data_IF_236697050383
#
_entry.id   IF_236697050383
#
_cell.length_a   1.000
_cell.length_b   1.000
_cell.length_c   1.000
_cell.angle_alpha   90.00
_cell.angle_beta   90.00
_cell.angle_gamma   90.00
#
_symmetry.space_group_name_H-M   'P 1'
#
loop_
_entity.id
_entity.type
_entity.pdbx_description
1 polymer ?
#
# COMPACT_ATOMS: atom_id res chain seq x y z
N UNK A 1 35.98 -7.64 6.29
CA UNK A 1 35.24 -8.45 5.64
C UNK A 1 34.35 -7.10 4.60
N UNK A 2 34.51 -7.44 3.01
CA UNK A 2 33.91 -6.37 2.43
C UNK A 2 32.35 -6.73 2.25
N UNK A 3 31.80 -5.47 2.13
CA UNK A 3 30.45 -5.84 1.72
C UNK A 3 30.14 -5.99 0.47
N UNK A 4 29.54 -6.74 -0.39
CA UNK A 4 28.80 -6.66 -1.49
C UNK A 4 27.63 -6.87 -2.03
N UNK A 5 27.63 -5.55 -2.94
CA UNK A 5 25.78 -5.19 -3.06
C UNK A 5 25.73 -6.00 -4.51
N UNK A 6 24.49 -6.30 -4.17
CA UNK A 6 23.63 -7.24 -5.30
C UNK A 6 22.40 -7.30 -5.49
N UNK A 7 21.89 -7.13 -6.66
CA UNK A 7 20.46 -7.55 -6.88
C UNK A 7 20.36 -9.20 -7.00
N UNK A 8 19.76 -9.66 -5.81
CA UNK A 8 19.31 -11.14 -6.43
C UNK A 8 18.70 -11.60 -7.33
N UNK A 9 18.68 -12.80 -7.72
CA UNK A 9 17.88 -13.78 -8.77
C UNK A 9 16.87 -14.83 -8.03
N UNK A 10 16.27 -15.02 -8.95
CA UNK A 10 15.17 -16.32 -8.76
C UNK A 10 15.35 -17.27 -7.75
N UNK A 11 17.08 -17.58 -8.17
CA UNK A 11 17.78 -19.14 -7.91
C UNK A 11 17.71 -18.62 -6.55
N UNK A 12 18.13 -17.66 -5.63
CA UNK A 12 18.10 -17.15 -4.25
C UNK A 12 16.77 -16.99 -3.83
N UNK A 13 15.95 -17.38 -4.23
CA UNK A 13 14.64 -17.01 -3.46
C UNK A 13 14.09 -17.21 -2.04
N UNK A 14 14.60 -18.52 -1.70
CA UNK A 14 14.08 -19.56 -0.48
C UNK A 14 15.75 -18.58 0.41
N UNK A 15 16.73 -18.20 -0.22
CA UNK A 15 17.37 -17.56 0.72
C UNK A 15 17.30 -16.36 1.56
N UNK A 16 16.73 -15.63 0.26
CA UNK A 16 15.56 -14.64 0.89
C UNK A 16 14.90 -14.93 1.67
N UNK A 17 13.75 -15.60 1.58
CA UNK A 17 12.75 -16.10 2.48
C UNK A 17 13.24 -16.70 3.78
N UNK A 18 14.32 -17.00 4.00
CA UNK A 18 14.90 -17.74 5.56
C UNK A 18 15.23 -16.85 6.32
N UNK A 19 15.94 -15.14 5.06
CA UNK A 19 16.63 -14.12 5.37
C UNK A 19 15.75 -13.27 6.14
N UNK A 20 14.77 -12.98 5.81
CA UNK A 20 13.03 -12.13 5.73
C UNK A 20 12.65 -12.50 7.50
N UNK A 21 12.39 -13.89 7.25
CA UNK A 21 11.42 -14.21 8.25
C UNK A 21 12.71 -14.84 9.60
N UNK A 22 13.68 -14.84 9.30
CA UNK A 22 14.71 -14.47 10.77
C UNK A 22 14.97 -12.86 11.08
N UNK A 23 15.04 -12.09 9.83
CA UNK A 23 15.38 -10.86 10.54
C UNK A 23 13.87 -9.95 10.76
N UNK A 24 12.67 -9.98 10.43
CA UNK A 24 11.25 -10.16 11.11
C UNK A 24 10.40 -10.70 11.95
N UNK A 25 11.41 -12.12 12.87
CA UNK A 25 11.19 -12.89 13.18
C UNK A 25 9.79 -13.12 13.56
N UNK A 26 9.10 -13.49 11.69
CA UNK A 26 7.93 -13.93 11.10
C UNK A 26 7.89 -15.10 11.23
N UNK A 27 6.56 -15.92 11.20
CA UNK A 27 5.87 -16.93 11.13
C UNK A 27 6.29 -17.27 9.66
N UNK A 28 7.11 -18.25 9.17
CA UNK A 28 7.13 -18.19 8.00
C UNK A 28 5.82 -18.94 7.19
N UNK A 29 4.68 -19.53 7.61
CA UNK A 29 3.13 -19.76 7.17
C UNK A 29 2.91 -18.71 6.80
N UNK A 30 3.42 -17.64 6.83
CA UNK A 30 3.01 -16.27 6.58
C UNK A 30 2.24 -15.76 5.12
N UNK A 31 1.43 -15.55 4.58
CA UNK A 31 0.99 -15.28 2.95
C UNK A 31 2.46 -14.61 2.43
N UNK A 32 2.04 -13.43 2.70
CA UNK A 32 3.37 -12.48 2.62
C UNK A 32 5.11 -13.43 2.36
N UNK A 33 5.37 -14.59 2.59
CA UNK A 33 6.54 -15.65 2.34
C UNK A 33 6.27 -16.64 1.74
N UNK A 34 5.05 -17.06 1.20
CA UNK A 34 4.77 -17.54 -0.48
C UNK A 34 5.97 -17.72 -1.30
N UNK A 35 6.60 -18.76 -1.96
CA UNK A 35 7.57 -18.33 -2.55
C UNK A 35 7.00 -17.79 -4.12
N UNK A 36 5.87 -18.54 -4.15
CA UNK A 36 4.99 -17.36 -5.19
C UNK A 36 4.59 -15.94 -5.24
N UNK A 37 4.86 -15.44 -3.56
CA UNK A 37 4.53 -14.02 -3.28
C UNK A 37 5.43 -13.72 -3.44
N UNK A 38 6.75 -13.89 -2.96
CA UNK A 38 8.10 -13.39 -3.15
C UNK A 38 8.44 -13.50 -4.43
N UNK A 39 8.39 -14.39 -5.19
CA UNK A 39 8.69 -14.42 -6.66
C UNK A 39 8.35 -12.93 -7.48
N UNK A 40 6.32 -12.90 -7.34
CA UNK A 40 5.53 -11.85 -7.75
C UNK A 40 6.18 -10.85 -7.56
N UNK A 41 6.36 -10.54 -6.09
CA UNK A 41 6.87 -9.12 -5.59
C UNK A 41 8.32 -8.77 -6.00
N UNK A 42 9.38 -9.47 -6.01
CA UNK A 42 10.30 -9.47 -6.39
C UNK A 42 10.97 -9.78 -8.05
N UNK A 43 10.97 -10.93 -8.40
CA UNK A 43 11.15 -11.47 -9.57
C UNK A 43 10.73 -11.45 -10.94
N UNK A 44 9.27 -11.49 -10.60
CA UNK A 44 8.57 -11.53 -11.68
C UNK A 44 8.43 -10.01 -12.21
N UNK A 45 8.36 -10.26 -13.82
CA UNK A 45 8.34 -9.00 -14.40
C UNK A 45 7.48 -7.54 -14.35
N UNK A 46 8.23 -6.71 -13.78
CA UNK A 46 6.95 -5.13 -13.76
C UNK A 46 7.13 -4.34 -15.10
N UNK A 47 6.26 -3.63 -14.91
CA UNK A 47 5.98 -2.96 -16.10
C UNK A 47 6.86 -1.54 -15.76
N UNK A 48 7.22 -1.17 -15.23
CA UNK A 48 8.28 -0.26 -14.59
C UNK A 48 9.30 -0.34 -13.79
N UNK A 49 9.76 -1.25 -14.05
CA UNK A 49 10.98 -1.96 -13.67
C UNK A 49 11.84 -3.16 -14.04
N UNK A 50 12.91 -3.17 -14.51
CA UNK A 50 13.71 -3.91 -15.67
C UNK A 50 14.73 -4.80 -15.06
N UNK A 51 15.21 -4.44 -13.58
CA UNK A 51 16.02 -4.92 -13.04
C UNK A 51 15.34 -5.74 -12.03
N UNK A 52 16.33 -6.62 -11.04
CA UNK A 52 15.90 -7.43 -9.81
C UNK A 52 15.04 -6.02 -9.44
N UNK A 53 13.96 -6.64 -8.16
CA UNK A 53 13.49 -5.69 -7.21
C UNK A 53 13.97 -6.44 -5.82
N UNK A 54 14.56 -6.90 -5.58
CA UNK A 54 15.44 -7.64 -4.78
C UNK A 54 16.44 -7.16 -4.63
N UNK A 55 17.32 -6.34 -3.93
CA UNK A 55 18.69 -5.68 -3.14
C UNK A 55 18.84 -5.87 -2.04
N UNK A 56 20.47 -7.08 -2.30
CA UNK A 56 20.77 -7.01 -0.53
C UNK A 56 22.65 -6.76 -0.91
N UNK A 57 22.89 -6.78 0.49
CA UNK A 57 24.12 -6.96 0.85
C UNK A 57 24.46 -8.02 1.33
N UNK A 58 25.53 -8.81 0.52
CA UNK A 58 26.09 -10.05 0.95
C UNK A 58 27.24 -9.80 1.56
N UNK A 59 27.83 -10.48 2.78
CA UNK A 59 28.89 -11.15 3.29
C UNK A 59 29.46 -12.58 3.19
N UNK A 60 30.53 -12.66 3.08
CA UNK A 60 30.77 -14.47 2.36
C UNK A 60 29.76 -15.03 1.96
N UNK A 61 29.38 -14.84 1.00
CA UNK A 61 28.30 -15.25 -0.16
C UNK A 61 27.20 -14.72 0.71
N UNK A 62 26.84 -14.51 1.73
CA UNK A 62 25.54 -14.77 3.03
C UNK A 62 24.77 -13.25 2.51
N UNK A 63 23.11 -13.52 2.47
CA UNK A 63 22.61 -11.99 2.67
C UNK A 63 22.75 -11.31 3.97
N UNK A 64 22.97 -10.56 4.11
CA UNK A 64 23.08 -9.78 5.52
C UNK A 64 22.64 -8.48 5.55
N UNK A 65 21.98 -7.60 4.51
CA UNK A 65 20.60 -6.99 4.89
C UNK A 65 20.07 -7.25 3.26
N UNK A 66 19.22 -6.71 3.50
CA UNK A 66 17.85 -6.52 2.05
C UNK A 66 17.39 -5.59 2.16
N UNK A 67 16.50 -5.03 0.94
CA UNK A 67 15.96 -3.93 0.65
C UNK A 67 15.04 -4.31 -0.49
N UNK A 68 13.68 -4.37 -0.60
CA UNK A 68 12.90 -4.69 -1.43
C UNK A 68 12.51 -3.15 -2.49
N UNK A 69 12.52 -3.29 -3.54
CA UNK A 69 12.27 -2.15 -4.67
C UNK A 69 10.24 -2.14 -4.50
N UNK A 70 10.11 -0.90 -4.43
CA UNK A 70 8.34 -0.85 -5.37
C UNK A 70 8.34 -0.08 -5.78
N UNK A 71 8.25 0.33 -6.89
CA UNK A 71 8.12 1.34 -7.79
C UNK A 71 7.43 2.21 -7.89
N UNK A 72 7.21 3.47 -7.89
CA UNK A 72 6.85 4.91 -7.66
C UNK A 72 7.54 5.67 -8.87
N UNK A 73 6.26 6.52 -9.55
CA UNK A 73 6.47 7.72 -10.37
C UNK A 73 5.67 8.42 -9.81
N UNK A 74 6.58 9.19 -9.54
CA UNK A 74 5.61 10.46 -8.93
C UNK A 74 5.80 11.58 -9.97
N UNK A 75 4.53 12.16 -10.32
CA UNK A 75 4.12 13.41 -10.95
C UNK A 75 4.20 14.55 -10.82
N UNK A 76 4.82 15.40 -10.67
CA UNK A 76 4.72 16.81 -10.32
C UNK A 76 4.24 17.77 -11.24
N UNK A 77 3.61 19.39 -11.02
CA UNK A 77 3.74 20.01 -11.99
C UNK A 77 4.46 19.91 -13.16
N UNK A 78 5.92 20.03 -12.97
CA UNK A 78 7.04 20.31 -13.98
C UNK A 78 7.93 19.26 -14.17
N UNK A 79 7.75 17.98 -13.56
CA UNK A 79 8.19 16.81 -14.41
C UNK A 79 8.30 15.43 -13.33
N UNK A 80 8.39 14.37 -13.99
CA UNK A 80 8.15 13.19 -13.27
C UNK A 80 9.62 12.30 -12.77
N UNK A 81 9.24 12.07 -11.32
CA UNK A 81 10.23 11.74 -10.34
C UNK A 81 10.44 10.62 -10.33
N UNK A 82 11.41 9.93 -10.80
CA UNK A 82 11.72 8.03 -10.77
C UNK A 82 12.11 8.16 -9.20
N UNK A 83 10.75 7.67 -7.77
CA UNK A 83 11.13 6.75 -6.66
C UNK A 83 10.45 5.29 -6.46
N UNK A 84 11.82 5.19 -5.37
CA UNK A 84 11.27 3.55 -4.69
C UNK A 84 11.05 3.66 -3.45
N UNK A 85 9.92 3.22 -3.54
CA UNK A 85 9.19 3.01 -1.99
C UNK A 85 10.03 1.42 -1.52
N UNK A 86 10.79 1.78 -0.23
CA UNK A 86 11.61 0.83 0.17
C UNK A 86 10.61 -0.17 1.30
N UNK A 87 10.71 -0.83 1.11
CA UNK A 87 9.98 -2.39 1.26
C UNK A 87 10.57 -3.38 1.99
N UNK A 88 10.63 -3.80 2.94
CA UNK A 88 11.05 -5.33 3.28
C UNK A 88 12.76 -4.83 3.63
N UNK A 89 13.02 -3.58 4.74
CA UNK A 89 14.56 -3.55 4.69
C UNK A 89 14.28 -4.25 5.65
N UNK A 90 15.90 -4.53 5.81
CA UNK A 90 16.33 -5.04 6.97
C UNK A 90 17.66 -5.61 7.13
N UNK A 91 18.08 -5.70 8.17
CA UNK A 91 19.75 -6.12 8.04
C UNK A 91 20.04 -6.95 9.62
N UNK A 92 21.11 -8.04 9.14
CA UNK A 92 21.76 -8.80 10.54
C UNK A 92 22.29 -8.45 10.98
N UNK A 93 21.80 -8.33 12.71
CA UNK A 93 22.63 -7.08 13.79
C UNK A 93 24.42 -7.39 13.90
N UNK A 94 24.39 -9.13 13.42
CA UNK A 94 26.32 -9.40 13.15
C UNK A 94 26.51 -8.67 12.32
N UNK A 95 25.72 -8.03 11.32
CA UNK A 95 26.56 -6.88 10.53
C UNK A 95 26.38 -5.74 10.17
N UNK A 96 27.22 -5.02 11.21
CA UNK A 96 26.84 -3.58 11.33
C UNK A 96 27.01 -2.98 10.55
N UNK A 97 26.63 -1.67 9.91
CA UNK A 97 26.32 -1.02 9.45
C UNK A 97 25.86 -1.11 7.37
N UNK A 98 25.54 -2.75 7.44
CA UNK A 98 25.19 -3.28 6.59
C UNK A 98 23.75 -2.67 5.99
N UNK A 99 23.09 -2.53 6.44
CA UNK A 99 21.77 -1.85 6.25
C UNK A 99 21.88 -0.49 5.43
N UNK A 100 22.73 0.73 6.40
CA UNK A 100 22.64 1.58 6.05
C UNK A 100 23.51 1.78 4.89
N UNK A 101 24.45 1.07 4.55
CA UNK A 101 25.54 0.21 3.21
C UNK A 101 24.13 0.12 1.88
N UNK A 102 23.62 -0.79 2.29
CA UNK A 102 22.41 -1.13 1.31
C UNK A 102 21.72 0.28 0.94
N UNK A 103 20.95 1.27 2.14
CA UNK A 103 20.07 2.47 1.74
C UNK A 103 20.98 3.14 0.79
N UNK A 104 21.99 3.39 0.74
CA UNK A 104 23.41 4.40 0.14
C UNK A 104 23.44 4.11 -1.19
N UNK A 105 23.48 2.61 -1.45
CA UNK A 105 23.76 1.71 -2.48
C UNK A 105 22.17 1.85 -3.50
N UNK A 106 21.00 1.90 -2.98
CA UNK A 106 19.61 1.73 -3.45
C UNK A 106 19.47 3.62 -3.87
N UNK A 107 19.94 4.71 -3.23
CA UNK A 107 19.75 5.64 -2.84
C UNK A 107 20.18 5.94 -4.64
N UNK A 108 21.05 5.13 -5.11
CA UNK A 108 21.56 5.54 -6.82
C UNK A 108 21.07 5.41 -7.44
N UNK A 109 19.89 4.37 -7.61
CA UNK A 109 19.58 3.46 -8.51
C UNK A 109 17.51 4.68 -8.84
N UNK A 110 17.69 5.69 -8.16
CA UNK A 110 16.69 6.60 -8.32
C UNK A 110 16.52 8.03 -8.16
N UNK A 111 15.63 8.89 -8.10
CA UNK A 111 16.09 10.42 -8.00
C UNK A 111 15.57 10.37 -6.64
N UNK A 112 14.48 9.68 -6.16
CA UNK A 112 14.06 9.96 -4.72
C UNK A 112 13.74 7.97 -4.04
N UNK A 113 13.63 8.43 -2.66
CA UNK A 113 13.40 7.05 -2.01
C UNK A 113 12.58 7.53 -0.93
N UNK A 114 11.59 6.38 -1.19
CA UNK A 114 10.40 6.78 -0.14
C UNK A 114 10.00 5.72 0.89
N UNK A 115 9.65 5.55 2.12
CA UNK A 115 9.59 4.60 2.81
C UNK A 115 7.80 5.05 4.02
N UNK A 116 7.25 4.26 3.95
CA UNK A 116 5.98 4.30 4.67
C UNK A 116 5.66 3.85 6.12
N UNK A 117 6.13 4.43 7.26
CA UNK A 117 5.53 3.54 8.36
C UNK A 117 7.46 2.96 8.91
N UNK A 118 7.90 1.86 9.23
CA UNK A 118 8.54 1.23 9.93
C UNK A 118 8.99 0.94 11.06
N UNK A 119 9.71 -0.09 11.76
CA UNK A 119 10.08 0.49 13.20
C UNK A 119 10.59 1.37 13.96
N UNK A 120 9.93 1.59 15.01
CA UNK A 120 10.61 2.40 15.97
C UNK A 120 12.14 2.86 15.46
N UNK A 121 13.23 1.87 15.27
CA UNK A 121 14.49 1.94 15.37
C UNK A 121 14.82 2.29 13.81
N UNK A 122 13.71 2.33 12.49
CA UNK A 122 13.84 2.80 11.43
C UNK A 122 13.44 3.73 11.32
N UNK A 123 12.48 4.64 12.28
CA UNK A 123 11.84 5.91 12.20
C UNK A 123 13.07 6.78 12.84
N UNK A 124 13.65 6.23 13.80
CA UNK A 124 14.67 7.04 14.54
C UNK A 124 15.73 7.34 13.64
N UNK A 125 15.84 6.46 13.38
CA UNK A 125 17.64 6.15 11.98
C UNK A 125 17.15 6.61 10.53
N UNK A 126 16.22 7.22 10.33
CA UNK A 126 15.69 7.74 9.07
C UNK A 126 16.21 9.03 8.70
N UNK A 127 16.05 10.12 9.62
CA UNK A 127 16.43 11.69 9.74
C UNK A 127 17.83 11.74 9.45
N UNK A 128 18.69 10.51 10.52
CA UNK A 128 20.04 10.78 10.64
C UNK A 128 20.71 10.43 9.33
N UNK A 129 19.91 9.99 8.53
CA UNK A 129 20.64 9.25 7.36
C UNK A 129 20.02 10.21 6.14
N UNK A 130 19.35 11.61 6.31
CA UNK A 130 18.96 12.59 5.46
C UNK A 130 17.67 12.54 5.12
N UNK A 131 16.76 11.93 5.90
CA UNK A 131 15.57 11.62 5.16
C UNK A 131 14.34 12.34 5.77
N UNK A 132 13.89 13.42 5.19
CA UNK A 132 12.68 13.97 6.19
C UNK A 132 11.16 13.75 5.87
N UNK A 133 10.74 13.70 6.55
CA UNK A 133 9.41 13.79 6.64
C UNK A 133 8.40 14.67 5.83
N UNK A 134 7.36 13.57 5.21
CA UNK A 134 6.64 14.01 3.87
C UNK A 134 5.64 13.97 3.87
N UNK A 135 4.49 13.54 4.94
CA UNK A 135 3.33 13.73 5.21
C UNK A 135 3.06 12.26 6.16
N UNK A 136 2.06 12.15 6.53
CA UNK A 136 1.22 10.78 6.88
C UNK A 136 0.09 10.06 5.84
N UNK A 137 0.30 9.06 5.98
CA UNK A 137 -0.27 7.74 5.40
C UNK A 137 -1.64 7.14 6.85
N UNK A 138 -3.10 8.16 6.71
CA UNK A 138 -3.43 7.82 7.06
C UNK A 138 -4.82 6.49 6.77
N UNK A 139 -4.89 5.76 7.94
CA UNK A 139 -5.28 3.90 7.54
C UNK A 139 -6.81 4.45 8.40
N UNK A 140 -8.10 3.95 7.35
CA UNK A 140 -9.39 3.77 8.16
C UNK A 140 -9.73 2.54 7.82
N UNK A 141 -10.95 2.09 8.98
CA UNK A 141 -11.85 1.03 8.58
C UNK A 141 -13.19 0.94 8.94
N UNK A 142 -13.99 0.36 8.77
CA UNK A 142 -15.18 0.18 8.64
C UNK A 142 -15.61 -1.43 9.04
N UNK A 143 -16.42 -1.54 9.95
CA UNK A 143 -17.40 -2.83 10.56
C UNK A 143 -18.13 -2.76 9.63
N UNK A 144 -18.39 -4.31 8.83
CA UNK A 144 -19.91 -3.95 8.05
C UNK A 144 -20.35 -5.24 8.87
N UNK A 145 -20.09 -6.43 9.26
CA UNK A 145 -20.42 -7.49 10.06
C UNK A 145 -19.75 -7.86 10.79
N UNK A 146 -20.60 -7.11 12.06
CA UNK A 146 -19.67 -7.63 13.53
C UNK A 146 -19.57 -8.75 13.78
N UNK A 147 -20.91 -9.42 13.46
CA UNK A 147 -20.98 -10.78 14.61
C UNK A 147 -19.61 -11.64 13.47
N UNK A 148 -19.88 -11.88 12.24
CA UNK A 148 -18.70 -12.70 11.62
C UNK A 148 -17.61 -12.10 12.14
N UNK A 149 -16.43 -10.57 11.92
CA UNK A 149 -15.60 -10.36 12.63
C UNK A 149 -15.35 -10.83 14.05
N UNK A 150 -16.37 -11.16 14.47
CA UNK A 150 -15.95 -11.85 16.29
C UNK A 150 -16.29 -12.83 16.14
N UNK A 151 -17.05 -13.94 15.56
CA UNK A 151 -16.51 -15.04 15.42
C UNK A 151 -15.03 -15.39 14.42
N UNK A 152 -14.55 -14.87 14.31
CA UNK A 152 -13.33 -15.11 13.23
C UNK A 152 -12.30 -14.22 13.44
N UNK A 153 -12.27 -13.67 14.90
CA UNK A 153 -11.37 -13.03 15.58
C UNK A 153 -10.08 -14.49 16.10
N UNK A 154 -9.46 -14.55 16.19
CA UNK A 154 -8.57 -15.70 16.78
C UNK A 154 -7.97 -15.62 17.99
N UNK A 155 -7.53 -14.36 18.66
CA UNK A 155 -7.02 -13.90 20.07
C UNK A 155 -8.46 -13.22 20.79
N UNK A 156 -9.41 -13.74 21.42
CA UNK A 156 -10.23 -13.21 21.77
C UNK A 156 -9.79 -12.80 23.82
N UNK A 157 -9.99 -11.66 23.82
CA UNK A 157 -9.46 -10.83 25.13
C UNK A 157 -10.74 -10.31 25.73
N UNK A 158 -10.55 -9.97 27.24
CA UNK A 158 -11.42 -9.31 27.80
C UNK A 158 -11.98 -7.64 27.08
N UNK A 159 -11.24 -7.32 26.12
CA UNK A 159 -11.72 -6.11 25.59
C UNK A 159 -12.60 -6.56 24.20
N UNK A 160 -12.56 -7.84 23.70
CA UNK A 160 -13.26 -8.05 22.32
C UNK A 160 -15.06 -7.57 22.70
N UNK A 161 -15.61 -7.99 23.89
CA UNK A 161 -16.97 -8.15 23.68
C UNK A 161 -17.16 -6.26 23.63
N UNK A 162 -16.52 -5.76 24.02
CA UNK A 162 -16.73 -4.54 24.23
C UNK A 162 -16.58 -3.83 22.35
N UNK A 163 -15.70 -4.18 22.13
CA UNK A 163 -15.39 -4.17 20.47
C UNK A 163 -16.37 -4.31 19.64
N UNK A 164 -16.48 -5.64 19.96
CA UNK A 164 -18.08 -6.24 18.99
C UNK A 164 -19.47 -4.94 19.35
N UNK A 165 -19.60 -4.74 20.19
CA UNK A 165 -20.91 -3.95 20.97
C UNK A 165 -20.55 -2.50 20.62
N UNK A 166 -19.95 -1.87 20.50
CA UNK A 166 -19.17 -0.88 19.84
C UNK A 166 -19.76 -0.68 17.72
N UNK A 167 -18.56 -1.89 17.60
CA UNK A 167 -18.91 -1.96 16.33
C UNK A 167 -20.31 -2.20 15.51
N UNK A 168 -20.89 -2.99 16.24
CA UNK A 168 -22.22 -3.45 15.95
C UNK A 168 -23.74 -2.03 16.00
N UNK A 169 -22.99 -1.53 17.01
CA UNK A 169 -23.37 0.09 17.24
C UNK A 169 -23.27 0.79 15.92
N UNK A 170 -22.03 0.79 15.45
CA UNK A 170 -21.63 1.53 14.38
C UNK A 170 -22.35 1.00 13.12
N UNK A 171 -22.35 -0.02 12.65
CA UNK A 171 -23.05 -0.89 11.69
C UNK A 171 -24.31 -0.73 11.46
N UNK A 172 -24.94 -0.38 12.64
CA UNK A 172 -26.81 0.43 12.77
C UNK A 172 -26.81 1.08 11.38
N UNK A 173 -25.66 1.69 11.34
CA UNK A 173 -25.54 3.54 10.09
C UNK A 173 -25.89 3.01 8.76
N UNK A 174 -25.42 1.93 8.35
CA UNK A 174 -26.30 1.12 7.28
C UNK A 174 -24.46 1.82 6.44
N UNK A 175 -24.09 1.36 4.96
CA UNK A 175 -23.46 2.19 4.10
C UNK A 175 -23.85 2.91 3.71
N UNK A 176 -23.35 4.22 3.14
CA UNK A 176 -24.20 5.56 2.80
C UNK A 176 -24.57 4.99 1.17
N UNK A 177 -25.99 5.73 0.82
CA UNK A 177 -26.23 5.12 -0.42
C UNK A 177 -25.80 5.33 -1.40
N UNK A 178 -25.45 4.81 -2.60
CA UNK A 178 -25.40 4.79 -3.89
C UNK A 178 -25.51 6.27 -4.50
N UNK A 179 -24.52 7.03 -4.68
CA UNK A 179 -24.89 8.66 -5.30
C UNK A 179 -25.60 8.59 -6.39
N UNK A 180 -26.75 9.24 -6.65
CA UNK A 180 -27.87 9.64 -7.92
C UNK A 180 -26.70 9.64 -8.94
N UNK A 181 -26.67 9.34 -10.16
CA UNK A 181 -26.07 8.96 -11.72
C UNK A 181 -24.39 8.79 -11.20
N UNK A 182 -24.33 7.97 -10.25
CA UNK A 182 -22.89 7.70 -9.65
C UNK A 182 -22.92 5.76 -10.28
N UNK A 183 -21.80 5.64 -10.70
CA UNK A 183 -21.92 3.59 -11.24
C UNK A 183 -20.61 3.53 -11.18
N UNK A 184 -20.46 2.14 -10.26
CA UNK A 184 -19.18 1.52 -10.71
C UNK A 184 -19.39 0.04 -11.44
N UNK A 185 -18.49 0.14 -12.12
CA UNK A 185 -18.40 -1.12 -13.12
C UNK A 185 -17.61 -1.90 -12.82
N UNK A 186 -17.49 -3.33 -12.51
CA UNK A 186 -16.51 -4.36 -12.51
C UNK A 186 -15.88 -4.80 -13.87
N UNK A 187 -14.33 -4.66 -14.10
CA UNK A 187 -13.77 -4.85 -14.97
C UNK A 187 -12.49 -6.08 -15.14
N UNK A 188 -12.23 -6.35 -16.11
CA UNK A 188 -11.03 -7.39 -15.93
C UNK A 188 -10.13 -7.23 -15.75
N UNK A 189 -10.11 -5.65 -16.70
CA UNK A 189 -8.26 -5.44 -16.49
C UNK A 189 -8.39 -3.91 -17.25
N UNK A 190 -7.53 -3.03 -16.78
CA UNK A 190 -7.63 -1.53 -17.10
C UNK A 190 -6.98 -1.40 -18.82
N UNK A 191 -7.50 -0.67 -19.39
CA UNK A 191 -7.18 -0.11 -20.59
C UNK A 191 -6.57 0.91 -20.96
N UNK A 192 -5.68 1.64 -21.66
CA UNK A 192 -5.02 2.59 -22.09
C UNK A 192 -5.65 4.02 -21.55
N UNK A 193 -7.19 3.60 -21.61
CA UNK A 193 -8.65 4.70 -21.45
C UNK A 193 -8.41 5.40 -19.55
N UNK A 194 -7.58 4.82 -18.92
CA UNK A 194 -7.66 4.98 -17.83
C UNK A 194 -6.76 5.75 -17.23
N UNK A 195 -5.62 5.99 -17.98
CA UNK A 195 -4.10 6.91 -17.87
C UNK A 195 -5.14 8.10 -18.21
N UNK A 196 -5.70 8.36 -19.32
CA UNK A 196 -5.64 10.02 -19.84
C UNK A 196 -7.27 10.11 -18.92
N UNK A 197 -7.98 9.84 -18.63
CA UNK A 197 -9.19 10.20 -17.50
C UNK A 197 -8.98 10.50 -16.22
N UNK A 198 -7.86 10.05 -15.34
CA UNK A 198 -7.51 9.93 -14.40
C UNK A 198 -6.38 10.88 -14.60
N UNK A 199 -6.47 12.00 -15.34
CA UNK A 199 -5.45 13.66 -15.59
C UNK A 199 -5.27 13.85 -13.92
N UNK A 200 -4.43 14.07 -13.50
CA UNK A 200 -3.78 13.77 -11.99
C UNK A 200 -4.45 15.07 -11.61
N UNK A 201 -4.93 16.40 -10.69
CA UNK A 201 -5.17 17.14 -10.13
C UNK A 201 -3.79 17.97 -9.63
N UNK A 202 -2.83 17.10 -10.14
CA UNK A 202 -1.23 17.78 -9.83
C UNK A 202 -1.17 19.43 -9.40
N UNK A 203 -1.73 20.34 -9.60
CA UNK A 203 -2.05 21.70 -9.19
C UNK A 203 -1.38 21.34 -7.39
N UNK A 204 -2.31 20.72 -6.87
CA UNK A 204 -2.28 20.68 -5.29
C UNK A 204 -1.41 19.67 -4.70
N UNK A 205 -1.43 18.50 -5.05
CA UNK A 205 -0.26 17.28 -4.66
C UNK A 205 0.54 16.65 -5.81
N UNK A 206 1.15 15.91 -5.64
CA UNK A 206 2.04 15.03 -6.10
C UNK A 206 1.93 13.72 -5.72
N UNK A 207 1.27 12.91 -7.32
CA UNK A 207 0.90 11.66 -7.28
C UNK A 207 1.48 10.85 -8.22
N UNK A 208 1.56 9.42 -7.63
CA UNK A 208 1.97 8.65 -8.40
C UNK A 208 1.64 8.33 -9.35
N UNK A 209 2.40 8.37 -10.28
CA UNK A 209 1.80 7.56 -11.81
C UNK A 209 0.88 6.40 -11.64
N UNK A 210 0.06 6.18 -12.28
CA UNK A 210 -0.96 4.68 -12.39
C UNK A 210 -0.93 4.95 -14.46
N UNK A 211 -0.28 3.60 -14.30
CA UNK A 211 -0.26 2.92 -15.61
C UNK A 211 -1.21 1.62 -15.53
N UNK A 212 -2.13 1.65 -17.29
CA UNK A 212 -2.70 0.29 -17.07
C UNK A 212 -2.26 -1.48 -16.94
N UNK A 213 -0.61 -1.07 -17.44
CA UNK A 213 0.14 -1.87 -17.12
C UNK A 213 0.50 -2.50 -15.74
N UNK A 214 0.62 -1.09 -14.40
CA UNK A 214 1.32 -1.38 -13.23
C UNK A 214 -0.10 -1.76 -12.66
N UNK A 215 -1.51 -0.84 -12.89
CA UNK A 215 -2.56 -1.42 -12.24
C UNK A 215 -2.74 -3.16 -12.48
N UNK A 216 -2.83 -3.70 -13.81
CA UNK A 216 -2.92 -5.01 -14.33
C UNK A 216 -1.80 -6.24 -13.69
N UNK A 217 -0.60 -5.46 -13.77
CA UNK A 217 0.52 -5.94 -12.43
C UNK A 217 0.17 -5.95 -10.80
N UNK A 218 -0.63 -5.14 -10.45
CA UNK A 218 -1.27 -5.71 -9.25
C UNK A 218 -2.66 -6.45 -9.00
N UNK A 219 -3.25 -6.75 -10.15
CA UNK A 219 -3.86 -7.29 -9.94
C UNK A 219 -3.85 -8.85 -10.27
N UNK A 220 -2.72 -8.87 -10.85
CA UNK A 220 -2.12 -10.50 -10.61
C UNK A 220 -1.44 -10.90 -9.41
N UNK A 221 -1.38 -10.27 -8.42
CA UNK A 221 -0.74 -10.29 -7.51
C UNK A 221 -1.22 -11.97 -6.96
N UNK A 222 -0.65 -12.73 -6.58
CA UNK A 222 -0.95 -14.19 -5.71
C UNK A 222 -1.71 -14.07 -4.35
N UNK A 223 -0.97 -12.81 -3.69
CA UNK A 223 -1.03 -13.14 -2.11
C UNK A 223 -2.92 -12.53 -2.17
N UNK A 224 -3.50 -12.32 -2.30
CA UNK A 224 -4.78 -11.90 -2.61
C UNK A 224 -5.93 -11.97 -3.59
N UNK A 225 -6.94 -11.99 -3.39
CA UNK A 225 -7.91 -11.77 -4.49
C UNK A 225 -8.16 -10.30 -4.64
N UNK A 226 -7.33 -10.04 -6.33
CA UNK A 226 -7.75 -8.54 -6.63
C UNK A 226 -9.29 -8.41 -7.52
N UNK A 227 -9.70 -6.88 -7.32
CA UNK A 227 -11.07 -6.59 -8.43
C UNK A 227 -10.80 -5.30 -8.75
N UNK A 228 -11.20 -4.78 -9.96
CA UNK A 228 -10.92 -3.58 -10.41
C UNK A 228 -12.23 -3.32 -10.81
N UNK A 229 -12.19 -1.78 -10.54
CA UNK A 229 -13.68 -1.17 -11.18
C UNK A 229 -13.48 0.49 -11.68
N UNK A 230 -13.98 0.60 -12.79
CA UNK A 230 -14.37 2.43 -13.12
C UNK A 230 -15.44 2.34 -12.89
N UNK A 231 -15.41 3.85 -12.55
CA UNK A 231 -16.72 4.40 -11.84
C UNK A 231 -16.67 5.57 -13.21
N UNK A 232 -18.20 5.65 -13.16
CA UNK A 232 -18.25 6.88 -14.45
C UNK A 232 -19.51 7.80 -13.52
N UNK A 233 -20.01 8.72 -14.09
CA UNK A 233 -20.71 9.40 -13.87
C UNK A 233 -21.83 9.95 -15.27
N UNK A 234 -23.13 10.05 -15.36
CA UNK A 234 -23.60 10.17 -16.68
C UNK A 234 -23.02 9.65 -17.34
N UNK A 235 -22.50 8.35 -17.58
CA UNK A 235 -21.48 7.71 -18.16
C UNK A 235 -20.81 8.16 -18.97
N UNK A 236 -19.83 8.91 -18.74
CA UNK A 236 -18.81 9.34 -18.44
C UNK A 236 -17.40 8.69 -17.79
N UNK A 237 -16.77 8.51 -18.07
CA UNK A 237 -15.36 7.89 -17.31
C UNK A 237 -14.79 9.04 -16.32
N UNK A 238 -15.13 8.76 -14.93
CA UNK A 238 -14.43 9.54 -14.04
C UNK A 238 -13.34 8.63 -13.10
N UNK A 239 -12.85 8.04 -13.13
CA UNK A 239 -12.20 7.48 -12.51
C UNK A 239 -12.04 5.75 -12.04
N UNK A 240 -11.42 5.40 -11.41
CA UNK A 240 -11.38 4.14 -10.88
C UNK A 240 -11.34 3.65 -9.25
N UNK A 241 -11.31 2.68 -8.58
CA UNK A 241 -10.52 2.10 -8.08
C UNK A 241 -10.86 0.62 -7.62
N UNK A 242 -9.55 -0.10 -7.04
CA UNK A 242 -9.26 -1.30 -6.76
C UNK A 242 -9.52 -2.28 -5.29
N UNK A 243 -9.73 -3.33 -5.12
CA UNK A 243 -9.69 -3.57 -4.05
C UNK A 243 -9.17 -5.09 -3.97
N UNK A 244 -9.07 -5.30 -3.20
CA UNK A 244 -8.13 -6.64 -2.48
C UNK A 244 -9.08 -6.98 -1.19
N UNK A 245 -9.54 -8.68 -1.60
CA UNK A 245 -9.77 -9.48 -0.80
C UNK A 245 -8.35 -10.32 0.02
N UNK A 246 -8.52 -9.73 1.49
CA UNK A 246 -7.13 -10.51 2.18
C UNK A 246 -8.48 -11.28 3.24
N UNK A 247 -8.21 -12.83 3.58
CA UNK A 247 -9.74 -13.38 4.33
C UNK A 247 -10.64 -13.00 4.89
N UNK A 248 -10.83 -12.36 5.50
CA UNK A 248 -12.18 -11.80 5.46
C UNK A 248 -12.16 -9.98 5.90
N UNK A 249 -10.84 -9.07 5.36
CA UNK A 249 -11.02 -8.09 4.94
C UNK A 249 -10.59 -7.40 3.56
N UNK A 250 -11.57 -6.53 3.24
CA UNK A 250 -11.60 -6.08 2.19
C UNK A 250 -11.22 -5.17 2.13
N UNK A 251 -10.01 -4.30 0.91
CA UNK A 251 -8.78 -3.01 0.82
C UNK A 251 -9.48 -2.67 -0.05
N UNK A 252 -9.30 -1.04 0.25
CA UNK A 252 -9.50 -0.40 -1.03
C UNK A 252 -8.08 0.07 -1.26
N UNK A 253 -7.52 0.02 -2.42
CA UNK A 253 -6.01 -0.42 -2.20
C UNK A 253 -5.48 0.77 -3.13
N UNK A 254 -5.92 1.16 -4.13
CA UNK A 254 -5.96 2.53 -5.16
C UNK A 254 -7.19 2.97 -5.61
N UNK A 255 -7.22 4.31 -5.85
CA UNK A 255 -8.75 4.90 -6.04
C UNK A 255 -7.92 6.48 -6.58
N UNK A 256 -8.52 6.18 -8.01
CA UNK A 256 -8.34 7.71 -8.53
C UNK A 256 -9.79 8.17 -9.04
N UNK A 257 -9.55 9.70 -9.39
CA UNK A 257 -10.76 10.43 -10.04
C UNK A 257 -10.21 11.72 -10.39
N UNK A 258 -10.73 11.96 -11.60
CA UNK A 258 -10.73 12.83 -12.65
C UNK A 258 -11.65 14.15 -11.48
N UNK A 259 -11.13 15.55 -11.55
CA UNK A 259 -11.07 16.29 -10.81
C UNK A 259 -11.09 16.82 -9.62
N UNK A 260 -11.67 16.11 -8.53
CA UNK A 260 -11.22 15.89 -7.43
C UNK A 260 -12.03 16.83 -6.28
N UNK A 261 -12.73 17.27 -6.84
CA UNK A 261 -13.35 17.95 -5.87
C UNK A 261 -14.38 16.83 -4.38
N UNK A 262 -15.06 17.44 -3.74
CA UNK A 262 -15.09 17.23 -1.93
C UNK A 262 -16.46 15.73 -2.61
N UNK A 263 -17.25 16.33 -3.26
CA UNK A 263 -18.37 15.80 -3.46
C UNK A 263 -18.19 14.28 -4.36
N UNK A 264 -17.54 14.24 -5.53
CA UNK A 264 -16.89 13.40 -6.31
C UNK A 264 -16.07 12.25 -5.52
N UNK A 265 -15.64 13.00 -4.58
CA UNK A 265 -14.46 11.76 -3.48
C UNK A 265 -15.29 11.07 -2.66
N UNK A 266 -16.56 11.72 -2.11
CA UNK A 266 -17.67 11.14 -1.18
C UNK A 266 -18.40 10.11 -2.09
N UNK A 267 -18.89 10.55 -3.55
CA UNK A 267 -19.33 9.49 -4.15
C UNK A 267 -18.74 7.76 -4.77
N UNK A 268 -17.13 8.40 -4.59
CA UNK A 268 -16.28 7.23 -5.17
C UNK A 268 -16.07 6.38 -4.25
N UNK A 269 -15.72 6.94 -3.18
CA UNK A 269 -15.56 6.28 -1.23
C UNK A 269 -17.31 5.76 -0.88
N UNK A 270 -18.40 6.25 -1.59
CA UNK A 270 -19.50 5.36 -1.20
C UNK A 270 -19.57 4.24 -1.96
N UNK A 271 -19.31 4.27 -3.72
CA UNK A 271 -18.81 3.41 -4.27
C UNK A 271 -18.18 2.36 -4.08
N UNK A 272 -16.86 2.74 -3.49
CA UNK A 272 -15.95 1.28 -3.50
C UNK A 272 -16.52 0.42 -1.66
N UNK A 273 -17.16 1.06 -1.31
CA UNK A 273 -17.58 0.63 0.32
C UNK A 273 -18.49 -0.01 0.16
N UNK A 274 -19.42 0.24 -0.80
CA UNK A 274 -20.69 -0.64 -1.02
C UNK A 274 -20.41 -2.04 -2.26
N UNK A 275 -19.29 -1.53 -3.21
CA UNK A 275 -18.61 -2.94 -3.81
C UNK A 275 -18.02 -3.57 -2.93
N UNK A 276 -17.22 -3.09 -2.14
CA UNK A 276 -16.20 -4.49 -1.10
C UNK A 276 -17.13 -5.09 0.26
N UNK A 277 -18.18 -3.96 -0.25
CA UNK A 277 -19.21 -5.23 0.97
C UNK A 277 -19.92 -6.14 0.08
N UNK A 278 -20.18 -6.42 -1.01
CA UNK A 278 -20.82 -7.40 -1.77
C UNK A 278 -20.17 -8.69 -1.52
N UNK A 279 -19.17 -8.44 -1.25
CA UNK A 279 -18.87 -10.36 -0.63
C UNK A 279 -19.11 -10.50 0.70
N UNK A 280 -20.32 -11.45 1.03
CA UNK A 280 -20.92 -11.85 2.27
C UNK A 280 -19.77 -11.89 3.17
N UNK A 281 -18.56 -12.85 2.54
CA UNK A 281 -17.32 -12.81 3.88
C UNK A 281 -16.67 -11.94 4.26
N UNK A 282 -16.70 -10.75 3.78
CA UNK A 282 -16.22 -9.44 3.90
C UNK A 282 -16.92 -8.86 5.43
N UNK A 283 -16.09 -8.66 6.37
CA UNK A 283 -16.46 -8.02 7.96
C UNK A 283 -15.66 -6.96 8.20
N UNK A 284 -15.05 -6.49 7.26
CA UNK A 284 -13.95 -5.36 7.92
C UNK A 284 -13.85 -5.02 6.38
N UNK A 285 -14.24 -3.38 5.93
CA UNK A 285 -13.38 -2.45 4.75
C UNK A 285 -12.34 -1.63 5.30
N UNK A 286 -11.51 -1.86 4.62
CA UNK A 286 -9.72 -0.82 5.09
C UNK A 286 -9.34 -0.30 3.40
N UNK A 287 -9.59 1.26 4.06
CA UNK A 287 -9.05 2.48 2.80
C UNK A 287 -7.89 3.24 3.71
N UNK A 288 -6.87 3.97 2.78
CA UNK A 288 -6.01 4.66 2.89
C UNK A 288 -6.04 5.50 2.52
N UNK A 289 -5.28 7.04 2.68
CA UNK A 289 -5.15 8.42 2.27
C UNK A 289 -3.85 9.00 2.91
N UNK A 290 -2.98 9.73 2.13
CA UNK A 290 -2.54 10.98 2.65
C UNK A 290 -2.81 12.35 2.33
N UNK A 291 -4.09 12.20 1.81
CA UNK A 291 -4.98 13.52 1.75
C UNK A 291 -6.17 13.69 2.72
N UNK A 292 -6.27 14.95 3.27
CA UNK A 292 -6.83 14.87 4.39
C UNK A 292 -8.39 14.90 3.38
N UNK A 293 -8.73 15.70 2.57
CA UNK A 293 -10.00 15.42 1.52
C UNK A 293 -10.58 14.28 1.19
N UNK A 294 -9.52 13.38 1.03
CA UNK A 294 -9.99 11.70 1.15
C UNK A 294 -10.23 11.32 2.27
N UNK A 295 -9.51 11.85 2.92
CA UNK A 295 -9.39 11.14 4.61
C UNK A 295 -10.85 11.81 5.15
N UNK A 296 -11.41 13.09 5.23
CA UNK A 296 -13.09 13.61 5.20
C UNK A 296 -13.82 12.82 4.46
N UNK A 297 -14.01 12.23 3.11
CA UNK A 297 -14.84 11.55 2.52
C UNK A 297 -14.65 10.03 3.07
N UNK A 298 -13.60 9.24 3.40
CA UNK A 298 -13.92 8.38 4.13
C UNK A 298 -14.56 8.29 5.71
N UNK A 299 -14.46 9.23 6.47
CA UNK A 299 -15.33 9.53 7.69
C UNK A 299 -16.50 9.59 7.30
N UNK A 300 -17.01 10.70 6.08
CA UNK A 300 -18.58 10.39 6.01
C UNK A 300 -18.75 9.50 5.50
N UNK A 301 -18.39 8.39 4.75
CA UNK A 301 -18.53 7.22 4.58
C UNK A 301 -18.62 6.34 5.44
N UNK A 302 -19.00 6.57 6.81
CA UNK A 302 -18.99 5.97 7.84
C UNK A 302 -17.52 5.18 8.61
N UNK A 303 -16.40 5.21 8.07
CA UNK A 303 -15.28 4.47 8.28
C UNK A 303 -14.53 5.26 9.83
N UNK A 304 -13.84 4.78 10.43
CA UNK A 304 -13.09 5.06 11.52
C UNK A 304 -11.81 5.19 11.21
N UNK A 305 -10.90 6.64 11.67
CA UNK A 305 -9.37 6.71 11.52
C UNK A 305 -8.96 5.22 12.69
N UNK A 306 -7.91 4.69 12.64
CA UNK A 306 -7.25 3.65 12.87
C UNK A 306 -5.91 3.59 13.49
N UNK A 307 -5.16 4.04 12.34
CA UNK A 307 -3.61 4.24 12.15
C UNK A 307 -3.18 5.32 11.25
N UNK A 308 -1.73 5.72 11.59
CA UNK A 308 -1.09 6.61 10.96
C UNK A 308 0.18 6.48 10.85
N UNK A 309 1.07 6.02 9.56
CA UNK A 309 1.86 6.03 9.32
C UNK A 309 2.50 7.12 8.61
N UNK A 310 3.96 7.48 9.31
CA UNK A 310 4.81 8.32 8.84
C UNK A 310 5.26 8.12 7.39
N UNK A 311 5.24 9.04 6.64
CA UNK A 311 6.02 8.91 5.39
C UNK A 311 7.53 9.99 5.27
N UNK A 312 8.47 9.28 5.30
CA UNK A 312 9.68 9.12 4.65
C UNK A 312 10.37 9.76 3.11
N UNK A 313 11.06 10.35 2.89
CA UNK A 313 11.71 10.80 1.52
C UNK A 313 12.81 11.42 1.52
N UNK A 314 13.83 10.46 1.09
CA UNK A 314 15.45 11.22 1.15
C UNK A 314 15.32 11.83 -0.34
N UNK A 315 14.85 12.89 -1.02
CA UNK A 315 14.86 13.67 -1.81
C UNK A 315 15.97 14.65 -1.86
N UNK A 316 17.56 14.39 -2.73
CA UNK A 316 18.71 15.16 -2.55
C UNK A 316 18.96 16.08 -3.17
N UNK A 317 18.16 15.90 -4.37
CA UNK A 317 17.92 16.73 -5.36
C UNK A 317 16.54 17.81 -5.29
N UNK A 318 15.64 17.79 -4.04
CA UNK A 318 14.05 18.69 -3.84
C UNK A 318 13.55 18.15 -4.80
N UNK A 319 13.62 17.52 -5.80
CA UNK A 319 12.45 17.16 -6.94
C UNK A 319 11.08 17.23 -6.75
N UNK A 320 10.72 17.08 -5.24
CA UNK A 320 9.19 17.07 -4.82
C UNK A 320 9.58 18.41 -3.57
N UNK A 321 8.95 19.50 -3.84
CA UNK A 321 9.18 20.84 -3.49
C UNK A 321 8.47 20.53 -1.96
N UNK A 322 9.40 20.80 -0.87
CA UNK A 322 9.39 20.91 0.57
C UNK A 322 7.55 21.41 0.82
N UNK A 323 6.96 20.72 1.53
CA UNK A 323 5.54 21.12 1.41
C UNK A 323 4.00 20.74 0.84
N UNK A 324 4.77 20.15 -0.15
CA UNK A 324 3.42 19.89 -1.55
C UNK A 324 3.28 18.54 -1.09
N UNK A 325 1.86 18.08 -0.62
CA UNK A 325 1.44 16.89 -0.18
C UNK A 325 1.91 15.27 -1.31
N UNK A 326 2.09 14.36 -0.82
CA UNK A 326 2.13 13.57 -1.44
C UNK A 326 0.72 12.80 -1.74
N UNK A 327 0.03 12.12 -2.76
CA UNK A 327 -1.22 11.73 -2.47
C UNK A 327 -0.68 10.12 -3.10
N UNK A 328 -0.65 9.24 -1.30
CA UNK A 328 -0.46 7.97 -1.16
C UNK A 328 -1.52 7.13 -1.06
N UNK A 329 -1.87 5.79 -1.45
CA UNK A 329 -2.73 4.89 -0.63
C UNK A 329 -2.37 3.31 -0.60
N UNK A 330 -2.74 2.12 -0.11
CA UNK A 330 -1.87 1.23 0.20
C UNK A 330 -1.44 0.44 -0.98
N UNK A 331 -1.85 1.03 -2.65
CA UNK A 331 -0.59 0.43 -3.79
C UNK A 331 0.44 0.74 -3.74
N UNK A 332 0.72 1.78 -3.20
CA UNK A 332 2.18 2.40 -2.99
C UNK A 332 3.45 1.69 -2.24
N UNK A 333 2.67 0.30 -1.65
CA UNK A 333 3.05 -0.36 -1.31
C UNK A 333 3.22 -1.72 -1.11
N UNK A 334 3.52 -2.52 -0.45
CA UNK A 334 3.10 -3.89 0.07
C UNK A 334 1.69 -4.25 1.41
N UNK A 335 1.38 -3.13 1.46
CA UNK A 335 0.57 -3.15 2.49
C UNK A 335 -0.55 -3.38 2.39
N UNK A 336 -1.07 -3.58 0.75
CA UNK A 336 -2.00 -3.75 -0.32
C UNK A 336 -2.72 -5.51 0.00
N UNK A 337 -1.90 -5.79 0.18
CA UNK A 337 -1.90 -7.23 0.94
C UNK A 337 -1.64 -8.01 1.65
N UNK A 338 -0.61 -7.27 2.52
CA UNK A 338 -0.03 -7.88 4.23
C UNK A 338 -0.91 -7.96 5.25
N UNK A 339 -1.27 -9.33 5.53
CA UNK A 339 -1.94 -9.63 6.55
C UNK A 339 -1.26 -10.19 7.96
N UNK A 340 -1.52 -9.97 8.44
CA UNK A 340 -1.55 -10.21 10.17
C UNK A 340 -2.70 -11.56 10.54
N UNK A 341 -2.22 -13.06 10.72
CA UNK A 341 -3.01 -13.93 11.07
C UNK A 341 -3.83 -13.72 12.81
N UNK A 342 -2.76 -13.02 12.96
CA UNK A 342 -3.41 -12.94 15.16
C UNK A 342 -3.78 -11.64 15.15
N UNK A 343 -3.70 -10.70 14.32
CA UNK A 343 -4.71 -9.56 14.37
C UNK A 343 -5.08 -9.34 12.68
N UNK A 344 -5.78 -9.76 12.39
CA UNK A 344 -6.33 -9.57 11.30
C UNK A 344 -7.00 -8.10 10.76
N UNK A 345 -7.80 -7.85 11.60
CA UNK A 345 -9.14 -6.93 11.96
C UNK A 345 -7.92 -5.44 12.52
N UNK A 346 -7.82 -4.41 11.97
CA UNK A 346 -7.60 -2.93 11.86
C UNK A 346 -8.64 -2.42 12.94
N UNK A 347 -9.68 -2.84 13.18
CA UNK A 347 -10.72 -2.22 14.00
C UNK A 347 -10.88 -2.66 15.64
#
# INVERSE_FOLDING_TARGET
MAFEFVPLQASEQQDLIQFLVKSFRADPALNSFRPEVIHWKYFAHHPEWKSSRSLAIKQEGRIVAHGGVWPVRLVTPTTEVKAIHLIDWAASRSAVGAGVHLLRKMAGLADMLLTIGGSPDTRNLLPKLGYRGCGELRQYARVIRPWLQFRTTPAKNWKTPAKFLRNSARSLAGLPPAPKGWQAAKVTSFTAEIEGGASENTSSFTAPRRTAAGLNHLLSCPAASFSAFQVSDAQRLRGYFLLAQIARQARIVDMRLEGGDRESWRAICALAARSAAEDPETCEIVAASSIELIGEAWLQAGFVHRATEQIFCYDPRNLVSSGRLLNLNLADGDSCFLSNPVSPYLS
#
